data_IF_115384394332
#
_entry.id   IF_115384394332
#
_cell.length_a   1.000
_cell.length_b   1.000
_cell.length_c   1.000
_cell.angle_alpha   90.00
_cell.angle_beta   90.00
_cell.angle_gamma   90.00
#
_symmetry.space_group_name_H-M   'P 1'
#
loop_
_entity.id
_entity.type
_entity.pdbx_description
1 polymer ?
#
# COMPACT_ATOMS: atom_id res chain seq x y z
N UNK A 1 2.03 2.24 -19.81
CA UNK A 1 1.61 1.02 -20.02
C UNK A 1 1.14 1.06 -18.22
N UNK A 2 0.06 0.80 -17.96
CA UNK A 2 -0.56 0.56 -16.94
C UNK A 2 -0.26 -1.27 -16.43
N UNK A 3 -0.98 -1.23 -14.80
CA UNK A 3 -0.90 -2.56 -14.37
C UNK A 3 -1.39 -3.57 -14.76
N UNK A 4 -1.24 -4.67 -14.68
CA UNK A 4 -1.74 -6.08 -15.11
C UNK A 4 -2.31 -6.87 -14.08
N UNK A 5 -3.03 -7.95 -14.40
CA UNK A 5 -2.69 -9.08 -13.80
C UNK A 5 -3.48 -8.69 -12.46
N UNK A 6 -4.80 -7.79 -11.85
CA UNK A 6 -4.77 -7.51 -11.30
C UNK A 6 -6.14 -8.06 -10.72
N UNK A 7 -5.73 -8.49 -9.48
CA UNK A 7 -6.35 -10.00 -8.12
C UNK A 7 -6.47 -9.61 -7.08
N UNK A 8 -7.73 -9.82 -6.55
CA UNK A 8 -8.27 -9.35 -5.01
C UNK A 8 -8.27 -10.23 -4.11
N UNK A 9 -7.58 -11.71 -4.28
CA UNK A 9 -7.96 -12.59 -3.79
C UNK A 9 -6.76 -13.50 -3.11
N UNK A 10 -5.48 -12.83 -4.07
CA UNK A 10 -4.01 -13.55 -3.87
C UNK A 10 -3.47 -13.65 -2.29
N UNK A 11 -2.86 -14.73 -1.80
CA UNK A 11 -2.22 -14.51 -0.59
C UNK A 11 -0.79 -14.77 -1.01
N UNK A 12 -0.12 -13.86 -0.34
CA UNK A 12 1.62 -13.92 0.18
C UNK A 12 1.29 -15.45 1.17
N UNK A 13 2.55 -16.06 0.26
CA UNK A 13 2.70 -17.51 1.01
C UNK A 13 2.91 -17.65 2.55
N UNK A 14 3.27 -16.44 3.15
CA UNK A 14 3.11 -16.08 4.64
C UNK A 14 1.62 -16.46 5.07
N UNK A 15 0.97 -16.57 4.37
CA UNK A 15 -0.74 -16.01 4.62
C UNK A 15 -1.09 -14.52 5.34
N UNK A 16 -0.22 -13.73 4.89
CA UNK A 16 -0.55 -12.11 4.48
C UNK A 16 -1.69 -11.68 3.44
N UNK A 17 -2.58 -11.24 3.27
CA UNK A 17 -3.28 -11.17 2.12
C UNK A 17 -3.45 -9.73 2.08
N UNK A 18 -2.30 -8.44 1.22
CA UNK A 18 -2.73 -7.52 0.85
C UNK A 18 -3.98 -7.66 0.12
N UNK A 19 -4.86 -6.10 -0.17
CA UNK A 19 -6.09 -6.36 -0.62
C UNK A 19 -6.21 -6.99 -1.95
N UNK A 20 -5.38 -6.54 -3.20
CA UNK A 20 -5.04 -6.38 -4.47
C UNK A 20 -3.61 -7.27 -4.73
N UNK A 21 -3.48 -7.80 -5.63
CA UNK A 21 -1.84 -8.12 -6.28
C UNK A 21 -2.06 -7.58 -7.86
N UNK A 22 -1.35 -7.10 -8.31
CA UNK A 22 -1.13 -6.58 -9.88
C UNK A 22 0.47 -7.22 -10.37
N UNK A 23 0.30 -6.75 -11.34
CA UNK A 23 1.58 -6.81 -12.30
C UNK A 23 2.22 -5.65 -12.82
N UNK A 24 3.35 -4.89 -12.47
CA UNK A 24 4.07 -3.68 -13.23
C UNK A 24 4.33 -3.77 -15.36
N UNK A 25 4.14 -2.92 -16.04
CA UNK A 25 5.02 -3.07 -17.00
C UNK A 25 6.34 -3.70 -17.05
N UNK A 26 7.44 -3.85 -15.92
CA UNK A 26 8.63 -4.27 -15.83
C UNK A 26 8.59 -5.65 -15.65
N UNK A 27 6.89 -6.38 -15.88
CA UNK A 27 6.95 -7.44 -14.94
C UNK A 27 7.27 -8.11 -13.62
N UNK A 28 7.44 -6.73 -13.08
CA UNK A 28 7.22 -7.17 -11.26
C UNK A 28 5.77 -7.07 -10.61
N UNK A 29 5.95 -7.97 -9.85
CA UNK A 29 4.70 -7.87 -8.66
C UNK A 29 4.59 -6.82 -7.54
N UNK A 30 3.24 -6.48 -7.78
CA UNK A 30 2.66 -5.47 -6.87
C UNK A 30 1.81 -6.07 -6.01
N UNK A 31 2.22 -5.92 -5.16
CA UNK A 31 0.89 -6.25 -3.65
C UNK A 31 0.33 -4.55 -2.95
N UNK A 32 -1.17 -4.52 -3.18
CA UNK A 32 -1.44 -3.51 -2.47
C UNK A 32 -2.18 -3.30 -1.46
N UNK A 33 -2.24 -2.86 -0.60
CA UNK A 33 -3.03 -2.41 0.71
C UNK A 33 -4.50 -1.72 0.54
N UNK A 34 -5.49 -1.56 0.33
CA UNK A 34 -6.19 0.09 0.36
C UNK A 34 -6.69 -0.20 1.62
N UNK A 35 -6.20 0.91 2.39
CA UNK A 35 -6.37 1.42 3.98
C UNK A 35 -7.34 2.51 3.67
N UNK A 36 -8.72 2.11 4.16
CA UNK A 36 -9.70 2.43 4.18
C UNK A 36 -11.16 2.51 3.29
N UNK A 37 -12.79 2.64 3.99
CA UNK A 37 -13.60 2.45 3.66
C UNK A 37 -14.39 3.28 2.92
N UNK A 38 -15.14 2.77 2.06
CA UNK A 38 -16.11 3.14 1.24
C UNK A 38 -17.26 4.06 1.99
N UNK A 39 -16.97 4.93 3.02
CA UNK A 39 -17.66 5.05 4.04
C UNK A 39 -18.09 7.00 3.72
N UNK A 40 -18.72 7.69 4.00
CA UNK A 40 -19.35 9.36 4.15
C UNK A 40 -18.30 10.08 4.91
N UNK A 41 -17.92 9.15 6.18
CA UNK A 41 -16.71 10.22 6.46
C UNK A 41 -15.51 9.05 5.98
N UNK A 42 -14.70 9.53 5.27
CA UNK A 42 -13.04 8.93 4.32
C UNK A 42 -12.33 8.99 5.38
N UNK A 43 -11.68 8.36 6.46
CA UNK A 43 -10.30 9.07 7.57
C UNK A 43 -9.33 8.19 6.44
N UNK A 44 -9.46 6.78 5.86
CA UNK A 44 -8.28 6.14 5.37
C UNK A 44 -7.45 6.00 6.45
N UNK A 45 -6.13 6.24 6.45
CA UNK A 45 -5.03 6.24 7.32
C UNK A 45 -4.90 6.82 8.72
N UNK A 46 -6.03 7.72 8.42
CA UNK A 46 -6.30 8.51 9.86
C UNK A 46 -6.61 7.37 10.77
N UNK A 47 -7.23 6.13 10.62
CA UNK A 47 -7.22 5.02 11.47
C UNK A 47 -5.97 4.76 12.20
N UNK A 48 -5.33 5.07 12.77
CA UNK A 48 -4.31 4.71 13.63
C UNK A 48 -3.86 2.77 13.55
N UNK A 49 -4.71 2.20 13.55
CA UNK A 49 -4.90 0.98 14.00
C UNK A 49 -4.99 0.18 12.24
N UNK A 50 -5.41 0.65 11.76
CA UNK A 50 -5.32 0.37 10.40
C UNK A 50 -4.11 0.49 9.02
N UNK A 51 -3.69 1.58 9.89
CA UNK A 51 -2.13 2.10 9.14
C UNK A 51 -1.22 1.29 9.73
N UNK A 52 -1.49 0.74 11.21
CA UNK A 52 -0.25 -0.33 11.82
C UNK A 52 -0.47 -1.47 10.87
N UNK A 53 -1.68 -2.17 10.58
CA UNK A 53 -2.29 -3.15 10.29
C UNK A 53 -1.29 -3.34 8.57
N UNK A 54 -1.39 -2.20 7.93
CA UNK A 54 -0.71 -1.47 6.24
C UNK A 54 0.74 -1.87 6.73
N UNK A 55 1.29 -1.33 7.82
CA UNK A 55 2.66 -1.21 7.50
C UNK A 55 3.33 -2.47 7.85
N UNK A 56 2.43 -2.93 9.41
CA UNK A 56 3.27 -4.51 9.33
C UNK A 56 3.01 -5.91 7.93
N UNK A 57 1.90 -5.79 7.28
CA UNK A 57 1.75 -6.66 5.91
C UNK A 57 2.68 -6.23 5.25
N UNK A 58 2.96 -4.93 4.55
CA UNK A 58 4.61 -4.25 3.98
C UNK A 58 5.58 -5.16 4.29
N UNK A 59 6.06 -4.75 5.77
CA UNK A 59 6.83 -5.31 6.17
C UNK A 59 7.42 -7.10 6.07
N UNK A 60 6.52 -7.72 6.08
CA UNK A 60 6.33 -9.09 6.16
C UNK A 60 6.23 -9.68 4.57
N UNK A 61 5.67 -8.93 3.74
CA UNK A 61 5.52 -8.51 2.03
C UNK A 61 7.17 -8.77 1.84
N UNK A 62 7.78 -8.06 2.31
CA UNK A 62 9.41 -7.27 2.04
C UNK A 62 10.34 -8.51 2.21
N UNK A 63 10.04 -9.47 3.59
CA UNK A 63 11.04 -10.68 4.04
C UNK A 63 10.09 -11.58 3.09
N UNK A 64 8.87 -12.17 2.99
CA UNK A 64 8.58 -13.02 1.88
C UNK A 64 8.74 -13.26 0.65
N UNK A 65 8.79 -11.86 -0.03
CA UNK A 65 8.54 -11.53 -1.48
C UNK A 65 9.71 -10.54 -1.98
N UNK A 66 11.00 -10.67 -1.94
CA UNK A 66 11.86 -9.28 -2.05
C UNK A 66 12.00 -8.67 -3.16
N UNK A 67 11.71 -9.58 -3.87
CA UNK A 67 11.51 -8.67 -5.54
C UNK A 67 10.09 -8.01 -5.80
N UNK A 68 8.70 -8.24 -4.62
CA UNK A 68 7.85 -7.33 -5.22
C UNK A 68 7.79 -6.75 -4.71
N UNK A 69 6.80 -5.71 -4.54
CA UNK A 69 6.19 -4.12 -4.62
C UNK A 69 5.44 -4.14 -3.38
N UNK A 70 5.72 -3.25 -2.09
CA UNK A 70 4.48 -2.95 -1.48
C UNK A 70 3.73 -1.22 -1.62
N UNK A 71 2.27 -1.42 -1.93
CA UNK A 71 1.96 -0.37 -2.03
C UNK A 71 1.04 -0.17 -1.13
N UNK A 72 0.84 1.34 -0.37
CA UNK A 72 -0.48 1.21 0.41
C UNK A 72 -1.40 2.30 -0.41
N UNK A 73 -2.65 2.58 -0.93
CA UNK A 73 -3.74 3.30 -1.17
C UNK A 73 -4.78 3.67 -0.12
N UNK A 74 -4.75 4.72 -0.27
CA UNK A 74 -5.65 5.52 1.03
C UNK A 74 -6.41 6.78 0.24
N UNK A 75 -7.82 7.31 0.85
CA UNK A 75 -8.16 8.44 0.53
C UNK A 75 -7.97 9.68 1.77
N UNK A 76 -7.25 9.33 2.58
CA UNK A 76 -6.71 10.13 4.08
C UNK A 76 -5.12 9.77 4.40
N UNK A 77 -4.20 10.58 4.39
CA UNK A 77 -2.98 10.46 5.32
C UNK A 77 -3.44 10.54 6.48
N UNK A 78 -2.43 9.85 7.49
CA UNK A 78 -2.08 10.16 8.42
C UNK A 78 -1.50 11.60 8.87
N UNK A 79 -2.22 12.49 10.02
CA UNK A 79 -1.25 13.63 10.25
C UNK A 79 0.04 13.05 10.57
N UNK A 80 1.11 13.81 10.80
CA UNK A 80 2.50 13.31 11.13
C UNK A 80 2.47 13.00 12.38
N UNK A 81 1.95 13.69 12.93
CA UNK A 81 1.52 12.88 14.87
C UNK A 81 0.83 12.32 14.86
N UNK A 82 0.35 11.13 14.11
CA UNK A 82 -0.65 10.48 14.21
C UNK A 82 -0.43 9.09 13.46
N UNK A 83 1.02 8.95 13.39
CA UNK A 83 1.36 8.02 12.40
C UNK A 83 2.34 8.44 11.03
N UNK A 84 1.74 9.64 10.31
CA UNK A 84 2.15 10.05 9.62
C UNK A 84 4.48 9.93 9.36
N UNK A 85 4.29 10.31 10.82
CA UNK A 85 6.02 10.08 10.99
C UNK A 85 6.64 8.60 10.93
N UNK A 86 5.65 7.66 11.09
CA UNK A 86 5.91 6.52 11.12
C UNK A 86 5.84 5.84 10.03
N UNK A 87 4.85 6.78 9.04
CA UNK A 87 4.41 6.10 7.65
C UNK A 87 5.93 6.84 6.68
N UNK A 88 6.06 7.70 6.97
CA UNK A 88 7.22 8.05 5.98
C UNK A 88 8.71 7.45 6.20
N UNK A 89 8.47 7.19 7.51
CA UNK A 89 10.05 6.27 7.79
C UNK A 89 10.20 5.06 7.27
N UNK A 90 9.24 4.26 6.77
CA UNK A 90 9.01 2.90 6.39
C UNK A 90 8.55 2.61 4.44
N UNK A 91 8.37 4.14 4.13
CA UNK A 91 8.18 4.98 2.61
C UNK A 91 9.47 4.88 2.21
N UNK A 92 9.77 4.17 0.67
CA UNK A 92 10.87 4.24 -0.04
C UNK A 92 11.37 2.94 -0.87
N UNK A 93 12.13 3.04 -2.16
CA UNK A 93 12.26 2.27 -2.79
C UNK A 93 12.81 1.30 -2.39
N UNK A 94 13.56 0.87 -1.15
CA UNK A 94 14.14 -0.10 -0.56
C UNK A 94 13.50 -0.52 1.26
N UNK A 95 12.06 -0.05 1.07
CA UNK A 95 11.89 0.08 2.65
C UNK A 95 10.31 -1.02 2.25
N UNK A 96 9.68 -1.20 3.41
CA UNK A 96 8.26 -2.05 3.51
C UNK A 96 7.62 -1.60 2.59
N UNK A 97 7.07 -0.23 3.16
CA UNK A 97 6.06 0.31 2.20
C UNK A 97 7.00 1.00 0.65
N UNK A 98 6.74 0.53 -0.64
CA UNK A 98 7.56 1.57 -1.66
C UNK A 98 6.76 2.82 -2.25
N UNK A 99 5.74 2.70 -2.11
CA UNK A 99 4.93 4.17 -2.29
C UNK A 99 3.52 3.88 -1.24
N UNK A 100 3.08 5.33 -1.18
CA UNK A 100 1.93 5.75 -0.66
C UNK A 100 1.34 6.65 -1.48
N UNK A 101 -0.46 6.27 -1.78
CA UNK A 101 -0.91 7.23 -2.56
C UNK A 101 -2.21 7.51 -2.02
N UNK A 102 -2.31 8.98 -2.33
CA UNK A 102 -3.56 9.63 -1.88
C UNK A 102 -4.34 9.48 -3.15
N UNK A 103 -5.21 8.34 -3.42
CA UNK A 103 -6.37 8.48 -4.64
C UNK A 103 -7.23 9.81 -4.29
N UNK A 104 -7.16 10.74 -3.82
CA UNK A 104 -7.79 11.77 -3.91
C UNK A 104 -7.03 13.26 -4.72
N UNK A 105 -5.56 12.92 -4.33
CA UNK A 105 -4.62 13.82 -4.67
C UNK A 105 -4.84 13.79 -6.93
N UNK A 106 -5.00 14.91 -7.06
CA UNK A 106 -5.02 14.66 -8.72
C UNK A 106 -3.59 14.38 -9.30
N UNK A 107 -2.77 14.09 -8.67
CA UNK A 107 -1.71 13.36 -9.32
C UNK A 107 -1.32 11.87 -8.64
N UNK A 108 -2.55 11.57 -8.12
CA UNK A 108 -2.06 9.61 -7.54
C UNK A 108 -1.77 8.81 -8.46
N UNK A 109 -2.68 9.17 -10.10
CA UNK A 109 -1.40 8.11 -11.10
C UNK A 109 -0.44 8.00 -11.33
N UNK A 110 0.09 9.62 -10.90
CA UNK A 110 1.90 9.73 -11.61
C UNK A 110 2.51 8.57 -10.46
N UNK A 111 2.12 8.80 -9.00
CA UNK A 111 2.86 7.69 -8.41
C UNK A 111 2.60 6.00 -8.47
N UNK A 112 1.86 5.85 -9.27
CA UNK A 112 1.80 4.41 -9.65
C UNK A 112 2.30 4.39 -11.18
N UNK A 113 3.45 4.58 -11.42
CA UNK A 113 4.22 4.50 -12.71
C UNK A 113 6.14 4.07 -11.94
#
# INVERSE_FOLDING_TARGET
AGYTDVVDDRKVLTGVQPTLSATDAKGRRWWFEVVGGRTTNRPGAQRIELLWRAIAKGAVVREAEPAARYGILTTGLPATASGGGALKAVTGARKPVAVVVDLLAADAVAHLR
#
